data_IF_633482852681
#
_entry.id   IF_633482852681
#
_cell.length_a   1.000
_cell.length_b   1.000
_cell.length_c   1.000
_cell.angle_alpha   90.00
_cell.angle_beta   90.00
_cell.angle_gamma   90.00
#
_symmetry.space_group_name_H-M   'P 1'
#
loop_
_entity.id
_entity.type
_entity.pdbx_description
1 polymer ?
#
# COMPACT_ATOMS: atom_id res chain seq x y z
N UNK A 1 12.51 -3.24 13.81
CA UNK A 1 11.70 -2.54 13.04
C UNK A 1 10.28 -3.24 12.00
N UNK A 2 9.29 -2.91 12.32
CA UNK A 2 8.03 -3.41 11.05
C UNK A 2 7.27 -2.33 10.93
N UNK A 3 7.61 -0.86 11.07
CA UNK A 3 6.50 0.51 10.11
C UNK A 3 7.30 1.09 9.16
N UNK A 4 6.30 1.03 8.16
CA UNK A 4 6.86 1.51 6.96
C UNK A 4 6.01 2.54 6.61
N UNK A 5 6.03 3.62 5.80
CA UNK A 5 5.69 4.50 5.22
C UNK A 5 4.86 4.41 3.78
N UNK A 6 3.35 4.62 3.84
CA UNK A 6 2.97 4.38 2.62
C UNK A 6 4.02 5.08 1.15
N UNK A 7 4.47 4.31 0.18
CA UNK A 7 5.40 4.26 -1.22
C UNK A 7 4.55 5.62 -2.00
N UNK A 8 3.52 6.04 -1.24
CA UNK A 8 2.52 7.22 -2.30
C UNK A 8 2.94 8.52 -1.52
N UNK A 9 3.52 8.45 -0.22
CA UNK A 9 3.91 9.95 0.79
C UNK A 9 4.64 10.53 0.58
N UNK A 10 5.29 10.94 -0.45
CA UNK A 10 6.66 11.62 -1.04
C UNK A 10 7.49 10.41 -1.25
N UNK A 11 7.04 9.00 -1.67
CA UNK A 11 8.39 8.44 -1.87
C UNK A 11 9.43 8.10 -2.85
N UNK A 12 9.90 8.14 -3.03
CA UNK A 12 11.25 7.61 -4.55
C UNK A 12 10.41 7.21 -5.68
N UNK A 13 10.05 8.14 -6.79
CA UNK A 13 9.39 7.77 -7.93
C UNK A 13 10.04 6.93 -8.87
N UNK A 14 11.22 6.86 -8.52
CA UNK A 14 11.72 6.36 -9.93
C UNK A 14 11.90 4.94 -9.54
N UNK A 15 11.43 4.36 -8.05
CA UNK A 15 11.69 2.45 -8.51
C UNK A 15 10.33 2.04 -8.77
N UNK A 16 9.43 2.88 -8.33
CA UNK A 16 7.95 2.35 -8.16
C UNK A 16 6.80 2.38 -8.84
N UNK A 17 7.16 2.88 -10.18
CA UNK A 17 6.57 3.57 -10.65
C UNK A 17 6.72 3.95 -12.39
N UNK A 18 6.46 3.82 -13.15
CA UNK A 18 6.59 4.30 -14.45
C UNK A 18 5.83 5.37 -14.79
N UNK A 19 6.20 6.21 -15.68
CA UNK A 19 5.78 7.50 -16.54
C UNK A 19 4.24 7.71 -15.77
N UNK A 20 3.34 6.16 -16.33
CA UNK A 20 1.92 6.30 -16.35
C UNK A 20 1.51 5.77 -14.70
N UNK A 21 2.60 5.54 -13.90
CA UNK A 21 1.56 5.28 -12.65
C UNK A 21 1.56 7.13 -11.70
N UNK A 22 2.60 8.19 -11.94
CA UNK A 22 1.95 9.17 -11.34
C UNK A 22 0.68 10.04 -12.39
N UNK A 23 1.11 9.65 -13.38
CA UNK A 23 -0.15 10.54 -14.10
C UNK A 23 -0.99 10.24 -13.98
N UNK A 24 -1.79 8.61 -13.37
CA UNK A 24 -3.28 7.88 -12.80
C UNK A 24 -3.40 7.93 -11.81
N UNK A 25 -2.35 8.23 -10.86
CA UNK A 25 -2.26 8.04 -9.44
C UNK A 25 -1.56 9.05 -8.48
N UNK A 26 -2.15 9.77 -7.58
CA UNK A 26 -1.13 10.79 -6.68
C UNK A 26 -0.52 10.35 -6.24
N UNK A 27 0.66 10.90 -5.72
CA UNK A 27 2.03 10.67 -5.10
C UNK A 27 2.41 12.09 -4.22
N UNK A 28 1.56 12.06 -2.82
CA UNK A 28 0.73 12.98 -2.45
C UNK A 28 2.74 14.06 -2.03
N UNK A 29 3.06 15.20 -2.30
CA UNK A 29 4.06 15.90 -1.52
C UNK A 29 3.57 16.80 -0.31
N UNK A 30 2.50 17.06 -0.24
CA UNK A 30 1.89 18.00 0.73
C UNK A 30 0.85 17.55 1.29
N UNK A 31 0.39 17.74 2.91
CA UNK A 31 -1.14 16.90 3.49
C UNK A 31 -2.23 17.77 2.64
N UNK A 32 -2.22 19.16 2.24
CA UNK A 32 -3.43 19.52 1.31
C UNK A 32 -4.28 18.91 0.07
N UNK A 33 -2.89 18.06 -0.67
CA UNK A 33 -3.11 17.41 -1.57
C UNK A 33 -3.91 16.20 -1.24
N UNK A 34 -4.05 15.88 -0.65
CA UNK A 34 -4.68 14.60 0.40
C UNK A 34 -5.70 15.11 0.73
N UNK A 35 -7.15 15.06 -0.70
CA UNK A 35 -8.59 15.12 -0.08
C UNK A 35 -9.60 13.74 0.87
N UNK A 36 -9.35 12.94 1.04
CA UNK A 36 -9.81 12.08 1.87
C UNK A 36 -8.87 11.73 2.99
N UNK A 37 -8.20 12.35 4.10
CA UNK A 37 -7.14 12.03 5.11
C UNK A 37 -7.80 10.83 5.67
N UNK A 38 -8.71 10.73 5.98
CA UNK A 38 -9.43 9.44 7.02
C UNK A 38 -9.35 8.12 5.98
N UNK A 39 -9.09 8.30 4.72
CA UNK A 39 -9.00 7.01 3.79
C UNK A 39 -7.98 6.99 2.96
N UNK A 40 -6.71 7.68 3.36
CA UNK A 40 -5.17 7.90 3.15
C UNK A 40 -4.39 6.92 4.03
N UNK A 41 -3.69 5.72 3.85
CA UNK A 41 -2.75 5.48 4.97
C UNK A 41 -1.87 5.82 5.08
N UNK A 42 -0.99 6.29 5.88
CA UNK A 42 0.76 7.29 6.10
C UNK A 42 1.26 6.01 6.36
N UNK A 43 1.16 5.31 7.81
CA UNK A 43 2.46 4.37 8.18
C UNK A 43 1.30 3.15 8.30
N UNK A 44 2.23 1.62 8.34
CA UNK A 44 1.59 0.11 8.13
C UNK A 44 2.23 -0.61 8.97
N UNK A 45 2.24 -1.70 9.37
CA UNK A 45 2.77 -2.58 10.17
C UNK A 45 3.62 -3.51 8.94
N UNK A 46 5.01 -3.47 8.25
CA UNK A 46 5.30 -3.85 6.86
C UNK A 46 5.94 -5.14 7.69
N UNK A 47 5.78 -6.50 6.90
CA UNK A 47 6.65 -7.90 6.92
C UNK A 47 8.11 -7.76 7.50
N UNK A 48 8.76 -7.87 8.30
CA UNK A 48 9.81 -7.64 8.42
C UNK A 48 11.05 -7.77 7.49
N UNK A 49 10.90 -9.00 6.47
CA UNK A 49 11.72 -9.30 5.48
C UNK A 49 11.60 -9.16 4.32
N UNK A 50 10.25 -7.80 3.78
CA UNK A 50 10.21 -7.14 2.80
C UNK A 50 10.84 -5.90 3.05
N UNK A 51 11.00 -5.41 4.30
CA UNK A 51 11.35 -4.18 4.71
C UNK A 51 12.77 -3.66 4.01
N UNK A 52 13.14 -2.97 2.86
CA UNK A 52 14.16 -2.52 2.51
C UNK A 52 14.67 -1.15 2.32
N UNK A 53 13.90 -0.31 2.08
CA UNK A 53 13.81 0.98 1.94
C UNK A 53 13.12 2.51 3.04
N UNK A 54 12.18 1.77 3.60
CA UNK A 54 11.40 2.40 4.66
C UNK A 54 10.18 2.68 4.07
N UNK A 55 9.71 2.30 3.06
CA UNK A 55 8.68 2.56 2.13
C UNK A 55 7.54 0.92 1.88
N UNK A 56 6.44 0.68 2.25
CA UNK A 56 5.60 0.05 1.21
C UNK A 56 5.22 0.10 0.61
N UNK A 57 5.82 -0.65 -0.66
CA UNK A 57 5.57 -0.47 -1.78
C UNK A 57 4.02 -1.00 -2.41
N UNK A 58 3.01 -0.39 -2.58
CA UNK A 58 1.52 -1.30 -3.17
C UNK A 58 1.59 -0.50 -4.78
N UNK A 59 1.65 -2.39 -5.14
CA UNK A 59 1.06 -2.26 -6.88
C UNK A 59 0.05 -1.48 -7.00
N UNK A 60 -0.20 -0.33 -7.92
CA UNK A 60 -2.00 0.41 -8.14
C UNK A 60 -2.60 0.19 -9.76
N UNK A 61 -1.50 -0.78 -10.57
CA UNK A 61 -1.80 -0.84 -11.67
C UNK A 61 -0.89 -2.44 -11.98
N UNK A 62 -0.86 -2.71 -13.33
CA UNK A 62 -0.29 -3.47 -14.42
C UNK A 62 0.81 -2.94 -14.71
N UNK A 63 1.60 -1.65 -14.35
CA UNK A 63 2.17 -0.91 -15.22
C UNK A 63 3.81 -1.53 -15.07
N UNK A 64 4.05 -2.09 -14.08
CA UNK A 64 5.35 -2.73 -13.56
C UNK A 64 5.50 -4.44 -14.20
N UNK A 65 4.48 -4.92 -15.18
CA UNK A 65 4.05 -6.03 -15.09
C UNK A 65 3.53 -7.02 -14.16
N UNK A 66 3.11 -6.47 -13.03
CA UNK A 66 2.48 -7.58 -12.22
C UNK A 66 0.98 -7.37 -12.19
N UNK A 67 0.38 -8.51 -11.72
CA UNK A 67 -1.03 -8.94 -11.31
C UNK A 67 -1.88 -7.65 -11.22
N UNK A 68 -3.22 -7.34 -11.56
CA UNK A 68 -3.64 -6.25 -10.91
C UNK A 68 -4.58 -6.36 -9.23
N UNK A 69 -4.07 -7.32 -8.59
CA UNK A 69 -4.00 -7.95 -7.60
C UNK A 69 -3.51 -8.71 -6.63
N UNK A 70 -1.90 -8.23 -7.42
CA UNK A 70 -0.50 -8.39 -6.46
C UNK A 70 -0.54 -7.60 -5.25
N UNK A 71 0.15 -8.66 -4.59
CA UNK A 71 1.43 -7.83 -3.10
C UNK A 71 2.61 -7.03 -3.88
N UNK A 72 2.89 -5.83 -3.88
CA UNK A 72 4.49 -5.32 -3.77
C UNK A 72 5.26 -5.48 -2.53
N UNK A 73 5.25 -5.00 -1.35
CA UNK A 73 5.73 -5.13 -0.20
C UNK A 73 4.74 -5.93 0.70
N UNK A 74 4.77 -6.56 1.58
CA UNK A 74 3.84 -7.55 2.13
C UNK A 74 3.46 -6.90 3.97
N UNK A 75 2.60 -6.88 4.06
CA UNK A 75 2.07 -6.12 5.14
C UNK A 75 2.40 -7.72 6.44
N UNK A 76 2.20 -6.88 7.37
CA UNK A 76 2.82 -7.76 8.67
C UNK A 76 1.22 -8.55 8.84
N UNK A 77 1.61 -10.09 9.79
CA UNK A 77 0.47 -10.98 10.14
C UNK A 77 0.59 -11.47 11.47
N UNK A 78 1.65 -10.45 12.13
CA UNK A 78 1.70 -10.55 13.78
C UNK A 78 1.25 -10.56 14.50
N UNK A 79 0.36 -10.22 14.64
CA UNK A 79 -1.00 -9.81 15.68
C UNK A 79 -2.20 -10.40 14.61
N UNK A 80 -2.25 -12.06 14.91
CA UNK A 80 -3.81 -12.63 14.64
C UNK A 80 -3.84 -12.37 13.03
N UNK A 81 -3.15 -12.07 12.39
CA UNK A 81 -3.70 -12.40 11.14
C UNK A 81 -3.49 -10.77 10.71
N UNK A 82 -2.99 -9.91 11.30
CA UNK A 82 -3.76 -8.15 11.03
C UNK A 82 -2.47 -7.28 11.05
N UNK A 83 -2.48 -6.15 10.51
CA UNK A 83 -1.53 -5.19 10.85
C UNK A 83 -2.01 -3.89 11.42
N UNK A 84 -1.89 -2.66 11.70
CA UNK A 84 -2.07 -1.30 11.93
C UNK A 84 -1.84 -0.51 10.88
N UNK A 85 -2.69 0.22 10.97
CA UNK A 85 -2.62 1.06 10.01
C UNK A 85 -2.68 2.74 10.56
N UNK A 86 -2.10 3.92 10.10
CA UNK A 86 -2.24 5.23 10.80
C UNK A 86 -2.47 5.72 9.48
N UNK A 87 -3.84 6.94 9.72
CA UNK A 87 -4.10 7.77 8.49
C UNK A 87 -3.74 9.03 8.58
N UNK A 88 -4.08 9.74 7.60
CA UNK A 88 -3.29 11.31 7.31
C UNK A 88 -3.98 12.08 8.14
N UNK A 89 -5.34 11.62 8.63
CA UNK A 89 -6.27 12.40 9.80
C UNK A 89 -6.18 12.05 11.34
N UNK A 90 -4.76 11.41 11.49
CA UNK A 90 -4.66 11.19 12.69
C UNK A 90 -4.71 9.65 13.40
N UNK A 91 -6.01 9.20 13.01
CA UNK A 91 -6.58 7.94 13.36
C UNK A 91 -5.84 6.78 12.79
N UNK A 92 -6.34 5.36 13.74
CA UNK A 92 -5.72 4.01 13.78
C UNK A 92 -6.71 3.29 13.33
N UNK A 93 -6.54 2.58 12.68
CA UNK A 93 -7.23 1.20 12.29
C UNK A 93 -6.08 -0.55 12.21
N UNK A 94 -6.39 -1.14 12.64
CA UNK A 94 -6.37 -2.39 12.32
C UNK A 94 -7.22 -3.17 11.44
N UNK A 95 -6.53 -3.69 10.59
CA UNK A 95 -6.63 -4.79 9.14
C UNK A 95 -6.74 -5.82 9.53
N UNK A 96 -7.60 -7.12 9.68
CA UNK A 96 -7.61 -8.44 9.42
C UNK A 96 -7.35 -8.52 8.14
N UNK A 97 -6.12 -9.35 8.02
CA UNK A 97 -5.95 -9.78 6.43
C UNK A 97 -7.56 -11.03 6.11
N UNK A 98 -7.94 -10.90 5.28
CA UNK A 98 -8.99 -11.95 4.54
C UNK A 98 -8.59 -12.97 3.52
N UNK A 99 -7.04 -12.83 2.81
CA UNK A 99 -6.79 -13.78 1.58
C UNK A 99 -5.89 -14.34 2.28
N UNK A 100 -5.75 -15.73 1.86
CA UNK A 100 -4.70 -16.96 2.73
C UNK A 100 -3.48 -16.39 1.94
N UNK A 101 -3.32 -15.64 0.74
CA UNK A 101 -2.46 -15.64 0.18
C UNK A 101 -1.60 -14.08 0.90
N UNK A 102 -2.10 -13.12 1.24
CA UNK A 102 -1.59 -12.23 2.42
C UNK A 102 -1.65 -13.21 3.59
N UNK A 103 -2.30 -13.74 4.15
CA UNK A 103 -1.68 -14.75 5.46
C UNK A 103 -0.73 -15.22 5.37
N UNK A 104 -0.32 -16.19 4.29
CA UNK A 104 0.76 -17.06 4.42
C UNK A 104 2.12 -16.49 4.87
N UNK A 105 3.01 -17.10 5.35
CA UNK A 105 4.31 -17.00 5.89
C UNK A 105 4.85 -16.49 5.13
N UNK A 106 6.07 -15.90 5.43
CA UNK A 106 7.56 -15.84 4.92
C UNK A 106 7.33 -14.65 3.29
N UNK A 107 8.09 -14.83 2.61
CA UNK A 107 7.89 -14.11 1.53
C UNK A 107 8.20 -14.20 0.04
N UNK A 108 8.22 -15.70 -0.30
CA UNK A 108 8.38 -16.02 -1.75
C UNK A 108 6.75 -15.93 -2.74
N UNK A 109 7.29 -15.99 -3.40
CA UNK A 109 6.21 -15.81 -4.70
C UNK A 109 5.88 -14.43 -5.05
N UNK A 110 5.01 -14.65 -6.09
CA UNK A 110 3.62 -13.98 -6.67
C UNK A 110 2.64 -14.08 -5.76
N UNK A 111 2.46 -12.82 -4.75
CA UNK A 111 0.56 -12.84 -4.15
C UNK A 111 -0.36 -12.27 -4.53
N UNK A 112 -1.23 -13.08 -5.05
CA UNK A 112 -2.48 -12.71 -5.52
C UNK A 112 -3.85 -12.60 -4.63
N UNK A 113 -4.26 -10.93 -4.13
CA UNK A 113 -5.08 -11.24 -2.63
C UNK A 113 -6.37 -9.81 -3.88
N UNK A 114 -7.29 -10.88 -3.98
CA UNK A 114 -8.28 -10.20 -4.61
C UNK A 114 -9.10 -9.28 -3.81
N UNK A 115 -9.18 -9.54 -1.99
CA UNK A 115 -9.94 -9.08 -1.70
C UNK A 115 -9.16 -8.00 -0.97
N UNK A 116 -7.76 -8.25 -0.24
CA UNK A 116 -6.64 -7.55 0.42
C UNK A 116 -6.06 -6.40 -0.27
N UNK A 117 -5.53 -6.98 -1.73
CA UNK A 117 -4.46 -5.92 -2.13
C UNK A 117 -5.94 -4.50 -3.00
N UNK A 118 -7.03 -4.65 -3.29
CA UNK A 118 -7.92 -3.76 -3.61
C UNK A 118 -8.19 -2.60 -2.31
N UNK A 119 -8.07 -3.26 -1.13
CA UNK A 119 -8.58 -2.35 0.04
C UNK A 119 -7.27 -1.81 0.06
N UNK A 120 -6.21 -1.83 -0.14
CA UNK A 120 -5.23 -1.15 0.21
C UNK A 120 -4.76 -0.44 -0.73
N UNK A 121 -5.05 -0.98 -1.76
CA UNK A 121 -4.62 0.34 -2.99
C UNK A 121 -5.45 1.35 -2.51
N UNK A 122 -7.01 1.31 -2.47
CA UNK A 122 -7.52 2.40 -2.24
C UNK A 122 -7.01 3.26 -1.35
N UNK A 123 -6.83 3.00 -0.30
CA UNK A 123 -6.10 3.34 0.84
C UNK A 123 -4.87 3.95 0.78
N UNK A 124 -3.90 3.37 -0.19
CA UNK A 124 -2.51 3.80 -0.77
C UNK A 124 -2.78 5.31 -1.46
N UNK A 125 -3.90 5.49 -2.28
CA UNK A 125 -3.59 6.41 -3.19
C UNK A 125 -4.97 6.99 -4.31
N UNK A 126 -5.31 7.98 -4.34
CA UNK A 126 -6.12 8.21 -5.04
C UNK A 126 -6.06 8.20 -6.76
N UNK A 127 -6.85 7.57 -7.19
CA UNK A 127 -6.73 7.88 -9.02
C UNK A 127 -6.63 9.06 -9.44
N UNK A 128 -6.68 9.79 -10.43
CA UNK A 128 -6.06 11.28 -10.91
C UNK A 128 -7.77 11.27 -11.88
N UNK A 129 -8.01 9.93 -12.13
CA UNK A 129 -9.07 10.15 -13.01
C UNK A 129 -10.67 10.56 -12.68
N UNK A 130 -11.25 11.37 -13.31
CA UNK A 130 -12.55 11.84 -12.75
C UNK A 130 -13.10 10.55 -12.64
N UNK A 131 -13.94 10.39 -11.58
CA UNK A 131 -15.24 9.33 -11.35
C UNK A 131 -16.51 9.74 -11.93
N UNK A 132 -17.24 8.94 -13.03
CA UNK A 132 -18.23 9.61 -13.36
C UNK A 132 -18.88 8.58 -12.00
#
# INVERSE_FOLDING_TARGET
>A
RSISMNGNMNGDVNWSSGPNMRAQFWWYKKLGEITNPSGQFVFIDERKETIDDGYLLVFLGTTLGNQPTQWGNLPAIYHNEAAGLSFADGHAEIRKWLDAATKKPGVGGVRLAPRDVPWIQERASKSKRRSR
#
